data_IF_374515796222
#
_entry.id   IF_374515796222
#
_cell.length_a   1.000
_cell.length_b   1.000
_cell.length_c   1.000
_cell.angle_alpha   90.00
_cell.angle_beta   90.00
_cell.angle_gamma   90.00
#
_symmetry.space_group_name_H-M   'P 1'
#
loop_
_entity.id
_entity.type
_entity.pdbx_description
1 polymer ?
#
# COMPACT_ATOMS: atom_id res chain seq x y z
N UNK A 1 22.84 -0.20 -1.78
CA UNK A 1 21.41 -0.10 -1.61
C UNK A 1 20.85 -0.01 -0.08
N UNK A 2 20.34 0.88 0.34
CA UNK A 2 19.97 0.61 1.73
C UNK A 2 18.90 -0.07 2.04
N UNK A 3 19.41 -0.77 3.61
CA UNK A 3 18.69 -1.86 4.07
C UNK A 3 16.73 -1.80 4.19
N UNK A 4 17.06 -0.87 4.76
CA UNK A 4 15.17 -0.03 4.83
C UNK A 4 14.58 -0.70 3.98
N UNK A 5 15.34 -0.27 2.49
CA UNK A 5 14.64 -0.47 0.67
C UNK A 5 14.67 -1.58 0.43
N UNK A 6 15.59 -2.33 1.08
CA UNK A 6 15.67 -3.64 0.44
C UNK A 6 14.38 -4.52 1.35
N UNK A 7 14.47 -4.01 2.74
CA UNK A 7 13.10 -4.83 3.27
C UNK A 7 12.19 -4.61 3.13
N UNK A 8 11.58 -3.34 2.79
CA UNK A 8 10.05 -2.71 1.93
C UNK A 8 9.97 -3.49 0.69
N UNK A 9 11.00 -3.51 -0.38
CA UNK A 9 10.79 -3.99 -1.64
C UNK A 9 10.41 -5.96 -0.99
N UNK A 10 11.26 -6.38 -0.18
CA UNK A 10 11.07 -7.57 0.26
C UNK A 10 9.45 -8.00 0.60
N UNK A 11 9.09 -7.08 1.27
CA UNK A 11 7.44 -7.45 1.66
C UNK A 11 6.69 -6.89 0.93
N UNK A 12 7.25 -5.95 -0.38
CA UNK A 12 6.17 -5.91 -1.60
C UNK A 12 6.01 -6.77 -2.33
N UNK A 13 7.34 -7.26 -2.47
CA UNK A 13 7.32 -8.60 -2.96
C UNK A 13 7.00 -10.02 -2.92
N UNK A 14 6.11 -10.29 -2.07
CA UNK A 14 5.05 -11.14 -0.97
C UNK A 14 4.33 -10.91 -1.71
N UNK A 15 3.27 -11.82 -2.61
CA UNK A 15 2.26 -12.05 -3.43
C UNK A 15 1.14 -12.16 -2.10
N UNK A 16 1.35 -12.80 -1.13
CA UNK A 16 0.44 -12.96 -0.29
C UNK A 16 0.34 -11.26 0.44
N UNK A 17 0.86 -10.09 0.01
CA UNK A 17 0.80 -8.71 0.34
C UNK A 17 -0.11 -7.87 -0.69
N UNK A 18 -0.43 -8.43 -1.61
CA UNK A 18 -1.10 -7.67 -2.86
C UNK A 18 -2.39 -8.79 -3.21
N UNK A 19 -2.52 -10.23 -2.14
CA UNK A 19 -3.83 -10.69 -2.54
C UNK A 19 -4.94 -9.88 -2.10
N UNK A 20 -5.98 -9.85 -2.65
CA UNK A 20 -6.86 -10.35 -4.04
C UNK A 20 -6.01 -9.46 -4.84
N UNK A 21 -5.95 -8.34 -4.80
CA UNK A 21 -5.32 -7.50 -6.15
C UNK A 21 -4.04 -7.75 -6.71
N UNK A 22 -3.48 -8.93 -6.44
CA UNK A 22 -2.11 -8.99 -7.41
C UNK A 22 -2.20 -8.66 -8.61
N UNK A 23 -2.99 -8.19 -9.42
CA UNK A 23 -3.34 -7.76 -10.64
C UNK A 23 -3.02 -5.94 -10.54
N UNK A 24 -2.83 -5.64 -9.44
CA UNK A 24 -2.60 -4.26 -9.57
C UNK A 24 -1.17 -3.98 -9.06
N UNK A 25 -0.44 -5.14 -8.70
CA UNK A 25 1.08 -5.06 -8.38
C UNK A 25 1.82 -4.83 -9.36
N UNK A 26 2.70 -3.53 -9.81
CA UNK A 26 3.33 -2.88 -10.77
C UNK A 26 4.59 -4.26 -10.48
N UNK A 27 4.99 -3.57 -12.65
CA UNK A 27 6.35 -4.46 -12.78
C UNK A 27 7.51 -4.28 -11.77
N UNK A 28 8.23 -4.34 -11.73
CA UNK A 28 9.93 -4.57 -10.80
C UNK A 28 10.48 -2.99 -11.25
N UNK A 29 9.85 -3.23 -12.55
CA UNK A 29 10.83 -1.97 -13.59
C UNK A 29 10.09 -1.09 -13.45
N UNK A 30 8.49 -0.66 -13.39
CA UNK A 30 8.26 0.06 -13.40
C UNK A 30 7.37 0.59 -12.01
N UNK A 31 7.29 2.66 -12.17
CA UNK A 31 6.87 2.84 -11.46
C UNK A 31 5.40 2.70 -10.43
N UNK A 32 5.53 2.72 -9.25
CA UNK A 32 4.18 2.51 -8.28
C UNK A 32 3.89 4.14 -8.33
N UNK A 33 2.99 4.48 -9.03
CA UNK A 33 2.00 5.65 -9.10
C UNK A 33 0.82 5.74 -8.16
N UNK A 34 0.38 7.02 -7.96
CA UNK A 34 -0.73 7.39 -6.94
C UNK A 34 -2.15 6.66 -7.92
N UNK A 35 -2.13 6.39 -9.21
CA UNK A 35 -3.53 5.07 -9.76
C UNK A 35 -3.00 3.79 -9.02
N UNK A 36 -1.88 3.28 -8.58
CA UNK A 36 -1.89 1.87 -8.38
C UNK A 36 -2.18 2.38 -7.09
N UNK A 37 -1.57 3.23 -5.93
CA UNK A 37 -2.60 2.91 -4.83
C UNK A 37 -3.75 3.57 -4.64
N UNK A 38 -4.48 4.22 -5.33
CA UNK A 38 -5.99 4.82 -5.33
C UNK A 38 -6.60 3.36 -5.89
N UNK A 39 -5.81 1.96 -6.68
CA UNK A 39 -7.12 1.21 -7.18
C UNK A 39 -7.09 0.28 -5.81
N UNK A 40 -5.93 0.34 -4.82
CA UNK A 40 -5.15 -1.00 -3.87
C UNK A 40 -6.25 -0.12 -2.31
N UNK A 41 -6.26 1.35 -2.63
CA UNK A 41 -7.13 1.54 -0.88
C UNK A 41 -8.21 1.23 -0.81
N UNK A 42 -9.21 1.37 -1.75
CA UNK A 42 -10.62 0.98 -1.15
C UNK A 42 -10.35 -0.27 -0.58
N UNK A 43 -10.09 -1.43 -0.86
CA UNK A 43 -9.82 -2.29 -0.58
C UNK A 43 -9.06 -2.38 0.66
N UNK A 44 -7.70 -2.65 0.74
CA UNK A 44 -6.95 -2.54 2.06
C UNK A 44 -7.22 -1.95 3.22
N UNK A 45 -7.39 -0.52 2.39
CA UNK A 45 -7.88 0.44 3.63
C UNK A 45 -9.16 0.60 4.32
N UNK A 46 -10.36 -0.51 3.62
CA UNK A 46 -11.32 -1.12 3.87
C UNK A 46 -10.90 -2.01 5.22
N UNK A 47 -10.14 -2.76 4.52
CA UNK A 47 -10.00 -3.88 5.92
C UNK A 47 -9.31 -3.89 7.17
N UNK A 48 -8.59 -2.16 7.07
CA UNK A 48 -7.88 -1.64 7.88
C UNK A 48 -8.92 -0.88 8.90
N UNK A 49 -9.80 -0.47 8.33
CA UNK A 49 -11.11 0.25 8.33
C UNK A 49 -12.26 -0.74 9.39
N UNK A 50 -12.32 -1.74 9.14
CA UNK A 50 -13.19 -2.84 9.33
C UNK A 50 -12.18 -3.25 10.98
N UNK A 51 -11.18 -3.83 11.14
CA UNK A 51 -10.64 -4.25 12.00
C UNK A 51 -10.22 -2.61 12.90
N UNK A 52 -10.16 -1.53 12.98
CA UNK A 52 -10.46 -0.41 13.34
C UNK A 52 -11.70 -0.47 14.13
N UNK A 53 -12.45 -0.37 13.40
CA UNK A 53 -13.99 -0.82 13.97
C UNK A 53 -14.27 -1.39 15.21
N UNK A 54 -13.81 -2.94 14.91
CA UNK A 54 -14.20 -3.94 15.42
C UNK A 54 -13.09 -3.42 16.60
N UNK A 55 -12.06 -3.15 16.63
CA UNK A 55 -11.14 -3.07 17.62
C UNK A 55 -11.62 -1.71 18.51
N UNK A 56 -12.51 -0.86 18.45
CA UNK A 56 -12.96 0.08 19.16
C UNK A 56 -14.56 -0.42 19.62
N UNK A 57 -14.85 -1.23 19.47
CA UNK A 57 -16.26 -1.92 19.68
C UNK A 57 -17.57 -1.13 19.65
N UNK A 58 -17.54 -0.25 18.66
CA UNK A 58 -18.39 1.10 18.19
C UNK A 58 -19.76 0.49 17.70
N UNK A 59 -20.04 -0.70 17.98
CA UNK A 59 -20.66 -1.41 16.56
C UNK A 59 -22.61 -0.51 16.96
N UNK A 60 -22.76 -0.29 15.66
CA UNK A 60 -24.17 0.28 15.75
C UNK A 60 -24.10 2.06 15.55
N UNK A 61 -22.96 2.91 15.47
CA UNK A 61 -22.97 3.84 15.05
C UNK A 61 -22.10 4.11 13.95
N UNK A 62 -22.93 4.56 13.05
CA UNK A 62 -23.14 4.44 11.61
C UNK A 62 -21.67 5.99 11.18
N UNK A 63 -21.80 7.16 12.21
CA UNK A 63 -20.77 8.20 11.87
C UNK A 63 -19.31 7.83 12.88
N UNK A 64 -19.31 7.39 13.55
CA UNK A 64 -18.16 6.75 14.04
C UNK A 64 -17.13 5.47 13.35
N UNK A 65 -17.94 5.15 12.37
CA UNK A 65 -17.77 3.71 11.70
C UNK A 65 -17.11 4.50 10.75
N UNK A 66 -18.09 5.31 9.98
CA UNK A 66 -17.57 6.17 8.96
C UNK A 66 -16.44 6.92 8.98
N UNK A 67 -16.24 7.59 9.88
CA UNK A 67 -14.98 8.29 10.50
C UNK A 67 -13.86 7.31 10.78
N UNK A 68 -13.99 5.92 10.97
CA UNK A 68 -12.55 5.39 11.22
C UNK A 68 -12.79 4.87 9.70
N UNK A 69 -13.24 4.40 8.84
CA UNK A 69 -13.16 3.77 7.50
C UNK A 69 -12.30 4.65 6.76
N UNK A 70 -12.94 6.21 6.85
CA UNK A 70 -12.02 7.35 6.03
C UNK A 70 -11.01 7.55 6.42
N UNK A 71 -10.43 7.71 7.86
CA UNK A 71 -9.07 7.58 8.41
C UNK A 71 -8.37 6.88 7.74
N UNK A 72 -8.52 5.32 7.90
CA UNK A 72 -8.02 3.88 8.02
C UNK A 72 -7.69 4.00 5.82
N UNK A 73 -8.52 4.67 5.38
CA UNK A 73 -8.30 4.69 4.06
C UNK A 73 -7.02 5.80 3.86
N UNK A 74 -7.19 6.99 4.31
CA UNK A 74 -6.50 7.97 4.62
C UNK A 74 -4.77 7.60 4.93
N UNK A 75 -4.77 6.86 6.29
CA UNK A 75 -3.99 6.46 6.49
C UNK A 75 -3.19 5.48 6.06
N UNK A 76 -3.85 4.58 5.87
CA UNK A 76 -3.34 3.50 4.14
C UNK A 76 -2.59 3.78 3.46
N UNK A 77 -3.32 4.84 2.35
CA UNK A 77 -2.75 5.59 1.49
C UNK A 77 -1.85 6.71 1.49
N UNK A 78 -1.53 7.16 2.96
CA UNK A 78 -0.34 8.20 2.84
C UNK A 78 0.92 7.46 3.15
N UNK A 79 0.70 6.07 4.41
CA UNK A 79 1.76 5.59 4.70
C UNK A 79 2.05 4.76 3.53
N UNK A 80 1.49 3.61 2.91
CA UNK A 80 2.02 3.00 1.75
C UNK A 80 2.81 4.19 0.63
N UNK A 81 2.16 5.38 0.20
CA UNK A 81 3.04 6.41 -0.60
C UNK A 81 4.28 6.35 -0.03
N UNK A 82 4.27 6.83 1.29
CA UNK A 82 5.60 7.74 1.79
C UNK A 82 6.97 6.03 2.39
N UNK A 83 6.53 4.83 2.00
CA UNK A 83 7.05 3.64 2.91
C UNK A 83 7.38 2.92 1.11
N UNK A 84 6.54 2.27 1.20
CA UNK A 84 6.54 0.92 -0.22
C UNK A 84 6.75 1.77 -1.35
N UNK A 85 5.71 2.98 -1.70
CA UNK A 85 5.71 3.51 -2.79
C UNK A 85 7.29 4.06 -3.54
N UNK A 86 7.99 4.51 -2.02
CA UNK A 86 9.27 5.31 -2.27
C UNK A 86 10.24 4.14 -2.58
N UNK A 87 9.72 3.40 -1.45
CA UNK A 87 10.89 2.25 -1.51
C UNK A 87 11.37 1.44 -3.30
N UNK A 88 9.93 0.98 -3.34
CA UNK A 88 9.74 0.50 -4.70
C UNK A 88 10.37 1.59 -5.98
N UNK A 89 10.13 2.75 -6.34
CA UNK A 89 10.44 3.16 -6.91
C UNK A 89 12.14 3.93 -7.44
N UNK A 90 12.30 3.62 -5.99
CA UNK A 90 13.83 3.64 -5.80
C UNK A 90 14.64 2.35 -6.84
N UNK A 91 13.71 1.46 -6.31
CA UNK A 91 14.48 -0.06 -7.10
C UNK A 91 13.76 0.21 -8.68
N UNK A 92 12.71 0.69 -9.23
CA UNK A 92 12.42 0.78 -10.53
C UNK A 92 13.35 1.73 -11.00
N UNK A 93 13.79 2.65 -10.60
CA UNK A 93 14.81 4.04 -10.80
C UNK A 93 16.12 3.11 -11.21
N UNK A 94 16.59 2.18 -10.26
CA UNK A 94 18.00 1.36 -10.30
C UNK A 94 17.98 0.28 -11.84
N UNK A 95 16.61 -0.41 -11.77
CA UNK A 95 16.82 -1.20 -12.47
C UNK A 95 16.30 -0.51 -14.50
N UNK A 96 15.72 0.57 -14.22
CA UNK A 96 15.75 1.13 -15.47
C UNK A 96 17.45 1.68 -16.21
N UNK A 97 17.80 2.18 -14.96
CA UNK A 97 19.56 2.42 -15.39
C UNK A 97 20.45 1.34 -15.89
N UNK A 98 19.93 0.80 -15.14
CA UNK A 98 21.24 -1.19 -15.42
C UNK A 98 20.69 -1.59 -16.52
N UNK A 99 19.52 -1.44 -17.31
CA UNK A 99 19.05 -1.98 -18.50
C UNK A 99 19.40 -1.16 -19.25
N UNK A 100 19.85 0.39 -19.52
CA UNK A 100 19.82 1.32 -20.22
C UNK A 100 21.61 1.26 -20.91
N UNK A 101 22.80 0.35 -19.79
CA UNK A 101 23.95 -0.11 -20.12
C UNK A 101 24.42 -1.30 -20.64
#
# INVERSE_FOLDING_TARGET
MNKIVNFMNWLSDMDGGWWPLLKCRPGKNQYMDARVLLKITPFFGSLAGLVSIFLSATFGDLIHAAIYMLSAWFTFYFLFRLTFSVAWNIRADSLNKSDEI
#
